data_IF_419526290406
#
_entry.id   IF_419526290406
#
_cell.length_a   1.000
_cell.length_b   1.000
_cell.length_c   1.000
_cell.angle_alpha   90.00
_cell.angle_beta   90.00
_cell.angle_gamma   90.00
#
_symmetry.space_group_name_H-M   'P 1'
#
loop_
_entity.id
_entity.type
_entity.pdbx_description
1 polymer ?
#
# COMPACT_ATOMS: atom_id res chain seq x y z
N UNK A 1 2.20 -17.66 -24.13
CA UNK A 1 0.54 -17.19 -23.76
C UNK A 1 -0.25 -17.73 -22.29
N UNK A 2 0.41 -19.35 -22.62
CA UNK A 2 -0.21 -19.67 -21.34
C UNK A 2 0.55 -19.52 -20.09
N UNK A 3 1.76 -18.91 -20.23
CA UNK A 3 2.89 -19.24 -18.86
C UNK A 3 2.42 -17.82 -18.36
N UNK A 4 2.08 -16.61 -19.04
CA UNK A 4 1.70 -15.08 -18.52
C UNK A 4 0.32 -15.39 -18.23
N UNK A 5 -0.82 -16.14 -18.50
CA UNK A 5 -1.66 -16.29 -17.67
C UNK A 5 -2.16 -17.09 -16.65
N UNK A 6 -1.20 -18.56 -16.32
CA UNK A 6 -0.56 -18.63 -15.46
C UNK A 6 0.17 -17.72 -13.95
N UNK A 7 0.92 -17.19 -14.59
CA UNK A 7 1.44 -16.31 -13.87
C UNK A 7 0.58 -15.18 -13.54
N UNK A 8 -0.09 -14.24 -13.84
CA UNK A 8 -0.92 -13.76 -13.52
C UNK A 8 -2.26 -14.14 -12.63
N UNK A 9 -2.79 -15.40 -12.67
CA UNK A 9 -3.78 -16.37 -12.19
C UNK A 9 -2.88 -16.19 -10.55
N UNK A 10 -1.50 -16.33 -11.06
CA UNK A 10 -0.71 -16.72 -9.47
C UNK A 10 -0.92 -15.60 -8.62
N UNK A 11 -0.17 -14.31 -9.27
CA UNK A 11 -0.48 -13.28 -8.64
C UNK A 11 -1.77 -12.92 -7.90
N UNK A 12 -2.97 -13.11 -8.71
CA UNK A 12 -4.43 -13.00 -8.34
C UNK A 12 -4.60 -13.89 -7.37
N UNK A 13 -4.31 -14.98 -7.36
CA UNK A 13 -4.30 -16.09 -6.08
C UNK A 13 -3.80 -15.55 -4.57
N UNK A 14 -2.01 -15.17 -5.17
CA UNK A 14 -1.64 -14.67 -3.79
C UNK A 14 -1.80 -13.31 -3.46
N UNK A 15 -2.61 -12.36 -4.28
CA UNK A 15 -2.85 -11.43 -3.46
C UNK A 15 -4.39 -11.64 -2.86
N UNK A 16 -5.36 -12.32 -3.29
CA UNK A 16 -6.76 -12.73 -2.55
C UNK A 16 -5.98 -13.39 -1.34
N UNK A 17 -5.09 -14.36 -0.95
CA UNK A 17 -4.91 -15.03 -0.37
C UNK A 17 -4.55 -14.08 1.23
N UNK A 18 -3.27 -13.14 0.74
CA UNK A 18 -2.85 -12.21 1.44
C UNK A 18 -3.74 -11.12 1.94
N UNK A 19 -4.92 -10.77 1.02
CA UNK A 19 -5.90 -9.98 1.73
C UNK A 19 -6.90 -10.45 2.73
N UNK A 20 -7.55 -11.80 2.59
CA UNK A 20 -8.22 -12.87 3.54
C UNK A 20 -7.11 -13.00 4.85
N UNK A 21 -5.88 -12.80 5.06
CA UNK A 21 -4.44 -13.27 5.83
C UNK A 21 -4.84 -11.83 6.86
N UNK A 22 -4.30 -10.83 5.60
CA UNK A 22 -4.40 -9.73 6.67
C UNK A 22 -5.62 -9.03 7.17
N UNK A 23 -6.52 -9.62 6.74
CA UNK A 23 -7.91 -9.18 7.63
C UNK A 23 -8.51 -10.05 8.37
N UNK A 24 -7.64 -11.00 8.45
CA UNK A 24 -7.93 -11.86 9.54
C UNK A 24 -6.89 -11.76 11.02
N UNK A 25 -5.53 -10.78 10.32
CA UNK A 25 -4.62 -10.52 10.88
C UNK A 25 -5.42 -9.33 12.05
N UNK A 26 -5.97 -8.47 10.99
CA UNK A 26 -6.36 -7.11 11.48
C UNK A 26 -7.27 -7.51 12.84
N UNK A 27 -8.51 -8.33 12.51
CA UNK A 27 -9.52 -9.23 13.58
C UNK A 27 -8.96 -9.27 14.89
N UNK A 28 -8.10 -10.37 14.48
CA UNK A 28 -7.34 -9.95 16.02
C UNK A 28 -7.03 -9.41 16.56
N UNK A 29 -5.46 -8.77 16.02
CA UNK A 29 -5.01 -7.55 16.26
C UNK A 29 -6.13 -6.22 16.76
N UNK A 30 -7.23 -6.03 16.38
CA UNK A 30 -8.27 -4.78 16.60
C UNK A 30 -8.69 -5.56 17.88
N UNK A 31 -9.06 -6.85 18.24
CA UNK A 31 -9.49 -7.41 19.43
C UNK A 31 -8.68 -6.88 20.61
N UNK A 32 -7.12 -7.52 20.62
CA UNK A 32 -6.45 -7.52 21.68
C UNK A 32 -5.90 -6.51 22.16
N UNK A 33 -5.64 -5.73 20.43
CA UNK A 33 -5.21 -3.84 21.19
C UNK A 33 -6.15 -2.76 21.40
N UNK A 34 -7.58 -3.11 20.98
CA UNK A 34 -8.37 -2.29 21.18
C UNK A 34 -8.45 -0.98 20.26
N UNK A 35 -9.40 -0.43 19.70
CA UNK A 35 -9.44 0.99 19.14
C UNK A 35 -8.22 2.43 18.94
N UNK A 36 -8.18 2.49 20.23
CA UNK A 36 -7.51 3.77 20.16
C UNK A 36 -5.95 3.08 19.85
N UNK A 37 -5.68 1.86 20.16
CA UNK A 37 -4.16 1.92 19.84
C UNK A 37 -4.20 1.38 18.28
N UNK A 38 -5.58 0.63 17.39
CA UNK A 38 -5.52 0.46 15.94
C UNK A 38 -5.31 2.16 15.34
N UNK A 39 -5.61 3.43 16.56
CA UNK A 39 -5.52 4.61 15.77
C UNK A 39 -4.63 5.09 15.77
N UNK A 40 -3.47 4.70 16.72
CA UNK A 40 -2.45 5.46 16.66
C UNK A 40 -1.08 5.04 15.72
N UNK A 41 -1.68 3.49 15.50
CA UNK A 41 -0.95 2.57 15.07
C UNK A 41 -1.24 2.84 13.26
N UNK A 42 -2.27 2.81 12.94
CA UNK A 42 -2.62 4.19 11.39
C UNK A 42 -2.29 5.35 11.29
N UNK A 43 -2.22 6.13 12.77
CA UNK A 43 -1.62 7.65 12.60
C UNK A 43 0.07 7.13 12.36
N UNK A 44 0.63 6.65 12.67
CA UNK A 44 2.18 6.46 11.78
C UNK A 44 2.66 5.62 10.51
N UNK A 45 1.24 4.74 9.75
CA UNK A 45 1.11 5.15 8.52
C UNK A 45 1.60 5.54 7.58
N UNK A 46 1.15 6.81 7.26
CA UNK A 46 1.12 8.16 6.87
C UNK A 46 3.23 7.91 6.96
N UNK A 47 3.54 8.30 7.47
CA UNK A 47 5.17 8.79 7.89
C UNK A 47 5.84 7.69 6.65
N UNK A 48 5.35 6.44 7.11
CA UNK A 48 6.10 5.16 6.60
C UNK A 48 5.90 5.26 5.15
N UNK A 49 4.67 5.42 4.67
CA UNK A 49 4.11 5.36 3.21
C UNK A 49 5.21 6.96 2.50
N UNK A 50 4.82 8.10 3.20
CA UNK A 50 6.30 9.07 2.90
C UNK A 50 7.62 8.84 2.50
N UNK A 51 7.90 8.08 3.63
CA UNK A 51 9.81 7.76 2.74
C UNK A 51 9.57 6.54 2.29
N UNK A 52 8.73 5.22 1.94
CA UNK A 52 8.74 5.13 0.72
C UNK A 52 8.44 5.38 -0.34
N UNK A 53 7.76 6.63 -0.52
CA UNK A 53 7.44 7.18 -1.66
C UNK A 53 8.77 7.91 -2.21
N UNK A 54 9.63 8.49 -1.05
CA UNK A 54 10.83 9.28 -1.23
C UNK A 54 11.93 8.84 -1.77
N UNK A 55 11.62 7.17 -1.29
CA UNK A 55 13.11 6.95 -1.05
C UNK A 55 13.12 5.62 -2.06
N UNK A 56 11.74 4.97 -1.96
CA UNK A 56 11.64 3.26 -2.60
C UNK A 56 10.97 3.36 -3.92
N UNK A 57 9.98 3.85 -4.00
CA UNK A 57 8.84 3.70 -5.13
C UNK A 57 9.53 3.93 -6.11
N UNK A 58 9.75 4.85 -6.83
CA UNK A 58 10.68 5.14 -7.89
C UNK A 58 11.40 4.68 -8.38
N UNK A 59 12.40 4.22 -7.50
CA UNK A 59 13.44 2.98 -7.48
C UNK A 59 13.04 1.63 -7.86
N UNK A 60 11.92 1.31 -7.62
CA UNK A 60 11.27 0.26 -7.91
C UNK A 60 10.78 -0.09 -9.16
N UNK A 61 10.30 0.64 -9.96
CA UNK A 61 9.72 0.86 -11.33
C UNK A 61 10.99 0.98 -12.02
N UNK A 62 12.35 1.84 -11.88
CA UNK A 62 13.16 1.86 -12.67
C UNK A 62 13.78 0.53 -12.68
N UNK A 63 13.95 0.04 -12.01
CA UNK A 63 14.44 -1.36 -11.50
C UNK A 63 13.82 -2.23 -12.33
N UNK A 64 13.09 -2.73 -12.02
CA UNK A 64 11.53 -3.57 -13.36
C UNK A 64 11.57 -3.21 -14.76
N UNK A 65 11.63 -1.83 -15.14
CA UNK A 65 11.55 -2.11 -16.47
C UNK A 65 13.11 -1.77 -17.13
N UNK A 66 14.05 -1.14 -15.98
CA UNK A 66 15.58 -2.04 -16.79
C UNK A 66 15.78 -3.38 -16.56
N UNK A 67 15.55 -4.12 -15.62
CA UNK A 67 15.79 -5.56 -15.45
C UNK A 67 15.40 -6.25 -16.43
N UNK A 68 13.57 -5.94 -16.78
CA UNK A 68 13.24 -6.28 -18.45
C UNK A 68 14.05 -6.09 -19.20
N UNK A 69 14.55 -4.84 -19.42
CA UNK A 69 14.89 -4.46 -21.27
C UNK A 69 16.47 -5.45 -21.20
N UNK A 70 17.40 -5.35 -20.07
CA UNK A 70 18.47 -6.30 -20.09
C UNK A 70 18.08 -7.67 -20.15
N UNK A 71 17.53 -8.01 -19.21
CA UNK A 71 17.11 -9.86 -19.40
C UNK A 71 16.55 -10.51 -21.02
N UNK A 72 15.71 -9.09 -21.46
CA UNK A 72 15.69 -9.47 -22.99
C UNK A 72 16.75 -8.90 -23.96
N UNK A 73 18.01 -8.77 -23.53
CA UNK A 73 19.10 -8.47 -24.52
C UNK A 73 20.11 -9.68 -23.76
N UNK A 74 19.73 -10.55 -22.90
CA UNK A 74 20.83 -11.63 -22.16
C UNK A 74 21.78 -11.01 -21.56
N UNK A 75 21.87 -9.60 -21.05
CA UNK A 75 22.86 -9.10 -20.15
C UNK A 75 22.47 -9.28 -18.59
N UNK A 76 22.52 -10.59 -18.24
CA UNK A 76 22.41 -10.90 -17.05
C UNK A 76 23.20 -10.18 -16.02
N UNK A 77 24.45 -9.22 -16.67
CA UNK A 77 25.83 -8.11 -15.76
C UNK A 77 25.31 -7.12 -15.45
N UNK A 78 24.25 -6.89 -16.83
CA UNK A 78 23.65 -5.21 -16.63
C UNK A 78 22.44 -5.45 -15.55
N UNK A 79 21.73 -6.39 -15.07
CA UNK A 79 20.40 -6.57 -14.45
C UNK A 79 20.84 -6.47 -12.89
N UNK A 80 22.01 -7.17 -12.95
CA UNK A 80 22.74 -6.72 -11.52
C UNK A 80 23.23 -5.63 -11.19
N UNK A 81 23.52 -4.82 -12.25
CA UNK A 81 24.56 -3.92 -11.55
C UNK A 81 22.83 -2.78 -11.78
N UNK A 82 21.97 -3.02 -12.14
CA UNK A 82 20.45 -1.75 -12.28
C UNK A 82 20.43 -1.88 -10.70
N UNK A 83 20.35 -3.70 -10.36
CA UNK A 83 19.84 -3.94 -8.79
C UNK A 83 21.07 -3.25 -8.05
N UNK A 84 22.34 -3.19 -8.05
CA UNK A 84 23.40 -2.56 -7.17
C UNK A 84 23.19 -1.63 -7.28
N UNK A 85 22.72 -0.39 -7.96
CA UNK A 85 22.84 0.91 -7.94
C UNK A 85 21.75 1.46 -7.64
N UNK A 86 20.56 0.40 -8.06
CA UNK A 86 19.24 1.44 -7.29
C UNK A 86 19.52 0.91 -5.75
N UNK A 87 19.60 0.02 -5.12
CA UNK A 87 20.01 -0.15 -3.42
C UNK A 87 21.13 1.10 -3.49
N UNK A 88 22.35 1.46 -4.02
CA UNK A 88 23.23 2.31 -3.20
C UNK A 88 22.54 3.91 -3.33
N UNK A 89 21.68 4.11 -4.38
CA UNK A 89 20.53 5.17 -4.34
C UNK A 89 19.94 4.99 -3.27
N UNK A 90 18.96 4.06 -2.84
CA UNK A 90 18.40 3.74 -1.89
C UNK A 90 18.82 4.12 -0.62
N UNK A 91 20.03 3.74 -0.17
CA UNK A 91 20.56 3.97 1.10
C UNK A 91 21.06 5.35 1.13
N UNK A 92 21.80 5.77 0.24
CA UNK A 92 21.83 7.11 -0.02
C UNK A 92 20.75 8.05 0.26
N UNK A 93 19.55 7.33 -0.02
CA UNK A 93 18.35 8.44 0.27
C UNK A 93 17.61 8.07 1.47
N UNK A 94 17.64 6.51 2.02
CA UNK A 94 17.02 6.32 3.03
C UNK A 94 17.46 6.52 4.71
N UNK A 95 18.92 6.53 4.35
CA UNK A 95 19.58 6.57 5.75
C UNK A 95 19.57 7.76 6.46
N UNK A 96 20.02 9.07 5.37
CA UNK A 96 19.83 10.66 6.09
C UNK A 96 18.49 10.66 6.52
N UNK A 97 17.05 10.55 5.25
CA UNK A 97 16.21 10.53 5.77
C UNK A 97 15.65 9.91 7.42
N UNK A 98 16.07 8.29 6.76
CA UNK A 98 15.66 7.78 8.17
C UNK A 98 16.32 8.69 9.65
N UNK A 99 17.92 8.91 10.12
CA UNK A 99 18.59 9.21 10.52
C UNK A 99 17.49 11.16 10.77
N UNK A 100 17.12 11.96 9.85
CA UNK A 100 16.90 13.33 10.18
C UNK A 100 14.97 12.46 11.22
N UNK A 101 14.15 11.51 10.40
CA UNK A 101 13.07 11.30 11.79
C UNK A 101 13.55 10.83 12.81
N UNK A 102 14.33 9.97 13.08
CA UNK A 102 14.63 9.61 14.30
C UNK A 102 15.14 10.78 14.96
N UNK A 103 15.74 12.21 14.51
CA UNK A 103 16.20 12.90 15.08
C UNK A 103 15.07 14.02 15.45
N UNK A 104 14.23 14.18 14.12
CA UNK A 104 13.25 14.67 14.51
C UNK A 104 11.83 13.88 15.17
N UNK A 105 12.05 13.39 15.61
CA UNK A 105 10.61 12.11 15.85
C UNK A 105 9.88 12.64 17.25
N UNK A 106 10.60 13.38 18.02
CA UNK A 106 9.68 14.15 18.85
C UNK A 106 8.79 14.92 18.53
N UNK A 107 9.21 16.10 18.27
CA UNK A 107 8.47 17.23 17.23
C UNK A 107 7.69 16.60 16.19
N UNK A 108 7.93 15.47 15.55
CA UNK A 108 7.23 14.62 14.22
C UNK A 108 5.56 14.34 15.52
N UNK A 109 5.63 13.26 16.39
CA UNK A 109 5.33 13.01 16.96
C UNK A 109 4.05 13.86 17.66
N UNK A 110 4.81 14.90 18.37
CA UNK A 110 3.88 15.98 19.20
C UNK A 110 2.94 17.07 17.85
N UNK A 111 4.26 18.12 17.39
CA UNK A 111 3.49 18.57 16.22
C UNK A 111 2.93 18.12 15.03
N UNK A 112 2.92 17.54 14.59
CA UNK A 112 2.55 16.65 13.05
C UNK A 112 1.30 16.05 13.77
N UNK A 113 1.73 14.57 13.99
CA UNK A 113 0.76 13.27 14.12
C UNK A 113 -0.30 13.95 15.61
N UNK A 114 0.19 15.11 16.58
CA UNK A 114 -0.54 15.49 17.77
C UNK A 114 -0.68 14.03 18.84
N UNK A 115 -0.31 13.10 18.85
CA UNK A 115 0.01 12.29 19.79
C UNK A 115 1.77 11.64 20.31
N UNK A 116 2.22 12.42 21.33
CA UNK A 116 3.19 11.68 21.50
C UNK A 116 3.62 10.46 21.62
N UNK A 117 2.56 9.44 21.90
CA UNK A 117 2.48 8.40 21.70
C UNK A 117 3.06 7.13 20.90
N UNK A 118 3.15 8.03 19.55
CA UNK A 118 3.26 7.23 18.31
C UNK A 118 4.85 7.65 18.09
N UNK A 119 5.92 8.19 18.88
CA UNK A 119 7.29 8.65 18.93
C UNK A 119 7.97 7.06 18.40
N UNK A 120 7.84 6.48 19.59
CA UNK A 120 8.32 4.95 19.56
C UNK A 120 8.36 4.30 18.20
N UNK A 121 6.80 4.46 17.76
CA UNK A 121 6.75 3.84 16.81
C UNK A 121 7.58 4.36 15.33
N UNK A 122 7.39 5.85 15.74
CA UNK A 122 8.14 6.66 14.12
C UNK A 122 9.54 5.99 13.99
N UNK A 123 10.55 5.93 15.45
CA UNK A 123 11.53 5.54 15.68
C UNK A 123 11.83 4.11 14.87
N UNK A 124 11.11 3.33 15.39
CA UNK A 124 11.13 1.43 14.73
C UNK A 124 10.70 1.21 13.59
N UNK A 125 9.95 2.21 12.76
CA UNK A 125 9.75 2.71 11.02
C UNK A 125 10.67 2.54 10.29
N UNK A 126 12.02 3.11 10.75
CA UNK A 126 13.06 3.51 10.43
C UNK A 126 13.65 2.27 9.80
N UNK A 127 13.85 1.22 10.16
CA UNK A 127 14.50 0.03 10.29
C UNK A 127 13.44 -1.10 9.23
N UNK A 128 11.92 -1.09 9.59
CA UNK A 128 11.17 -1.31 8.86
C UNK A 128 11.48 -0.68 7.57
N UNK A 129 11.69 0.92 7.15
CA UNK A 129 11.41 1.45 5.46
C UNK A 129 13.02 0.41 5.07
N UNK A 130 13.51 0.32 5.54
CA UNK A 130 15.55 -0.08 5.38
C UNK A 130 15.38 -1.12 4.78
N UNK A 131 14.21 -2.08 4.87
CA UNK A 131 14.12 -3.26 5.00
C UNK A 131 13.01 -3.87 4.16
N UNK A 132 12.23 -3.05 4.38
CA UNK A 132 11.44 -3.11 2.77
C UNK A 132 11.70 -2.86 1.13
N UNK A 133 12.40 -1.78 1.72
CA UNK A 133 13.01 -1.15 0.15
C UNK A 133 13.89 -2.07 0.08
N UNK A 134 14.91 -2.57 0.47
CA UNK A 134 15.42 -3.47 -0.29
C UNK A 134 14.86 -4.55 -0.50
N UNK A 135 13.60 -5.28 0.47
CA UNK A 135 12.51 -6.49 -0.35
C UNK A 135 12.27 -5.81 -1.75
N UNK A 136 11.50 -4.62 -1.62
CA UNK A 136 10.98 -4.60 -3.15
C UNK A 136 11.74 -4.16 -4.15
N UNK A 137 12.81 -3.83 -4.17
CA UNK A 137 14.13 -3.51 -4.67
C UNK A 137 14.05 -5.10 -5.47
N UNK A 138 14.37 -6.24 -4.68
CA UNK A 138 14.22 -7.32 -5.35
C UNK A 138 13.30 -7.95 -5.74
N UNK A 139 11.76 -7.91 -5.39
CA UNK A 139 10.97 -8.13 -5.58
C UNK A 139 10.77 -7.36 -7.22
N UNK A 140 10.83 -6.08 -7.16
CA UNK A 140 10.76 -5.71 -8.43
C UNK A 140 11.65 -6.46 -9.67
N UNK A 141 12.88 -6.69 -9.45
CA UNK A 141 13.56 -7.16 -9.97
C UNK A 141 13.61 -8.41 -10.73
N UNK A 142 12.82 -9.17 -9.70
CA UNK A 142 12.52 -10.75 -10.45
C UNK A 142 11.33 -10.65 -11.05
N UNK A 143 10.61 -9.44 -11.11
CA UNK A 143 9.52 -8.89 -11.68
C UNK A 143 9.80 -8.81 -13.21
N UNK A 144 11.40 -8.01 -13.26
CA UNK A 144 11.04 -7.34 -14.52
C UNK A 144 12.30 -8.57 -15.16
N UNK A 145 12.92 -9.53 -14.45
CA UNK A 145 12.86 -10.84 -15.20
C UNK A 145 11.77 -11.70 -15.76
N UNK A 146 11.04 -11.75 -15.07
CA UNK A 146 9.45 -12.38 -15.36
C UNK A 146 9.60 -13.48 -14.84
N UNK A 147 10.65 -13.32 -12.99
CA UNK A 147 10.70 -14.59 -12.28
C UNK A 147 8.98 -13.72 -11.40
N UNK A 148 7.97 -14.36 -11.32
CA UNK A 148 6.79 -14.40 -10.88
C UNK A 148 7.15 -15.00 -9.10
N UNK A 149 7.12 -16.24 -9.40
CA UNK A 149 7.36 -17.11 -8.22
C UNK A 149 7.86 -17.05 -7.09
N UNK A 150 9.35 -16.39 -7.07
CA UNK A 150 9.75 -15.99 -5.68
C UNK A 150 9.23 -14.97 -5.04
N UNK A 151 9.11 -14.13 -5.55
CA UNK A 151 8.25 -12.92 -5.22
C UNK A 151 6.87 -13.00 -4.59
N UNK A 152 6.22 -13.71 -5.18
CA UNK A 152 5.02 -14.58 -5.06
C UNK A 152 4.83 -15.67 -3.62
N UNK A 153 5.50 -15.95 -3.32
CA UNK A 153 5.84 -17.28 -2.30
C UNK A 153 6.70 -16.63 -1.41
N UNK A 154 7.53 -15.66 -1.50
CA UNK A 154 7.96 -15.03 -0.50
C UNK A 154 6.77 -13.82 0.36
N UNK A 155 6.22 -12.82 -0.24
CA UNK A 155 5.04 -12.88 0.34
C UNK A 155 3.97 -13.21 0.64
N UNK A 156 3.57 -14.54 0.47
CA UNK A 156 2.55 -15.74 1.00
C UNK A 156 3.11 -15.79 2.81
N UNK A 157 4.39 -15.95 2.61
CA UNK A 157 5.31 -16.34 4.04
C UNK A 157 5.32 -14.98 4.67
N UNK A 158 5.59 -14.50 4.18
CA UNK A 158 5.89 -12.90 4.79
C UNK A 158 4.74 -12.24 5.56
N UNK A 159 3.11 -12.66 5.13
CA UNK A 159 2.49 -12.04 5.72
C UNK A 159 1.79 -13.00 6.73
N UNK A 160 2.11 -14.25 6.67
CA UNK A 160 1.97 -15.57 7.68
C UNK A 160 3.08 -15.40 8.97
N UNK A 161 4.36 -14.89 8.79
CA UNK A 161 5.56 -14.43 9.26
C UNK A 161 5.04 -13.20 10.63
N UNK A 162 4.54 -12.06 9.80
CA UNK A 162 3.77 -10.28 10.50
C UNK A 162 3.18 -11.03 11.41
N UNK A 163 1.97 -11.81 10.90
CA UNK A 163 0.91 -12.23 11.70
C UNK A 163 1.26 -13.02 12.74
N UNK A 164 1.81 -14.18 12.75
CA UNK A 164 2.58 -14.63 14.07
C UNK A 164 3.32 -14.06 14.99
N UNK A 165 4.73 -13.25 14.06
CA UNK A 165 5.76 -12.41 15.29
C UNK A 165 5.04 -11.36 15.78
N UNK A 166 3.50 -10.35 15.38
CA UNK A 166 2.79 -9.01 15.66
C UNK A 166 2.16 -10.03 17.24
N UNK A 167 1.44 -10.59 16.79
CA UNK A 167 0.45 -11.77 17.76
C UNK A 167 1.27 -12.13 18.60
N UNK A 168 2.20 -12.97 18.11
CA UNK A 168 3.38 -13.71 19.40
C UNK A 168 4.05 -12.73 20.26
N UNK A 169 4.00 -11.46 19.71
CA UNK A 169 5.44 -10.52 20.49
C UNK A 169 4.33 -10.01 21.57
N UNK A 170 2.91 -9.70 21.46
CA UNK A 170 2.02 -8.55 21.86
C UNK A 170 1.58 -9.98 23.25
N UNK A 171 1.19 -10.99 23.17
CA UNK A 171 0.92 -12.13 23.98
C UNK A 171 1.96 -12.85 24.61
N UNK A 172 3.43 -12.49 24.41
CA UNK A 172 4.22 -12.63 24.90
C UNK A 172 5.18 -11.49 26.21
N UNK A 173 4.64 -10.31 25.17
CA UNK A 173 5.49 -8.99 26.05
C UNK A 173 4.31 -8.48 26.97
N UNK A 174 3.15 -8.71 26.64
CA UNK A 174 2.45 -8.04 27.59
C UNK A 174 2.30 -6.43 27.64
N UNK A 175 2.26 -5.51 27.11
CA UNK A 175 2.72 -4.45 26.80
C UNK A 175 2.16 -3.74 27.86
N UNK A 176 2.53 -2.68 28.82
CA UNK A 176 1.81 -2.03 29.73
C UNK A 176 1.32 -0.79 29.20
N UNK A 177 1.61 -0.46 28.02
CA UNK A 177 0.83 1.12 27.37
C UNK A 177 0.45 0.84 26.29
N UNK A 178 -0.16 1.84 25.48
CA UNK A 178 -0.21 2.14 24.52
C UNK A 178 0.71 1.71 23.39
N UNK A 179 1.78 2.68 23.73
CA UNK A 179 2.97 3.13 22.69
C UNK A 179 3.90 2.23 23.13
N UNK A 180 4.27 1.16 24.03
CA UNK A 180 5.00 -0.64 24.20
C UNK A 180 3.98 -1.12 22.96
N UNK A 181 2.81 -0.82 23.17
CA UNK A 181 2.01 -1.65 22.14
C UNK A 181 2.49 -1.17 20.95
N UNK A 182 2.53 -0.06 20.65
CA UNK A 182 2.72 0.14 18.84
C UNK A 182 4.13 0.31 18.61
N UNK A 183 5.08 0.02 19.38
CA UNK A 183 6.37 -0.27 19.02
C UNK A 183 6.09 -1.83 18.96
N UNK A 184 5.65 -2.51 19.73
CA UNK A 184 5.73 -4.47 19.33
C UNK A 184 4.90 -4.35 18.01
N UNK A 185 3.97 -3.75 17.91
CA UNK A 185 3.62 -3.88 16.36
C UNK A 185 4.19 -3.96 15.32
N UNK A 186 5.26 -2.58 15.43
CA UNK A 186 6.31 -2.18 14.47
C UNK A 186 7.24 -2.94 14.99
N UNK A 187 8.02 -3.97 15.59
CA UNK A 187 9.07 -4.46 15.59
C UNK A 187 8.49 -5.62 15.04
N UNK A 188 7.25 -6.44 15.18
CA UNK A 188 7.12 -7.27 14.74
C UNK A 188 6.47 -7.48 12.85
N UNK A 189 6.59 -6.16 12.40
CA UNK A 189 6.81 -6.14 10.65
C UNK A 189 8.06 -5.92 10.69
N UNK A 190 9.01 -5.44 11.32
CA UNK A 190 10.72 -5.34 10.94
C UNK A 190 10.66 -6.94 11.16
N UNK A 191 10.56 -7.64 12.07
CA UNK A 191 11.09 -9.31 12.29
C UNK A 191 10.66 -9.75 10.63
N UNK A 192 8.98 -9.75 10.12
CA UNK A 192 8.79 -9.83 8.83
C UNK A 192 9.72 -9.44 7.73
N UNK A 193 10.00 -8.01 8.06
CA UNK A 193 10.83 -7.57 6.52
C UNK A 193 12.06 -8.09 6.41
N UNK A 194 12.81 -8.71 7.61
CA UNK A 194 13.82 -9.02 7.75
C UNK A 194 14.10 -10.57 6.98
N UNK A 195 12.88 -10.94 7.44
CA UNK A 195 12.60 -12.56 6.53
C UNK A 195 12.67 -12.16 5.23
N UNK A 196 12.03 -11.29 4.72
CA UNK A 196 11.39 -11.21 3.06
C UNK A 196 12.69 -10.47 2.50
N UNK A 197 13.40 -9.14 2.86
CA UNK A 197 14.26 -9.06 2.36
C UNK A 197 15.90 -10.11 2.32
N UNK A 198 16.30 -11.05 3.96
CA UNK A 198 17.28 -12.11 3.65
C UNK A 198 16.58 -12.97 2.52
N UNK A 199 15.33 -13.58 2.36
CA UNK A 199 15.02 -14.50 1.38
C UNK A 199 15.44 -13.87 -0.25
N UNK A 200 15.02 -12.98 -0.42
CA UNK A 200 14.89 -12.79 -1.71
C UNK A 200 16.22 -11.95 -2.24
N UNK A 201 16.66 -11.48 -1.11
CA UNK A 201 18.72 -11.26 -1.43
C UNK A 201 19.43 -12.95 -1.79
N UNK A 202 18.95 -13.82 -1.27
CA UNK A 202 19.72 -15.01 -1.20
C UNK A 202 18.83 -15.50 -2.26
N UNK A 203 17.37 -15.77 -2.88
CA UNK A 203 17.22 -16.47 -4.01
C UNK A 203 17.91 -15.62 -5.55
N UNK A 204 18.31 -14.25 -5.39
CA UNK A 204 18.23 -13.16 -6.58
C UNK A 204 20.30 -13.55 -6.41
N UNK A 205 20.72 -13.78 -5.61
CA UNK A 205 22.12 -14.49 -5.52
C UNK A 205 22.15 -15.73 -5.88
N UNK A 206 21.15 -16.92 -5.79
CA UNK A 206 20.99 -17.89 -6.51
C UNK A 206 20.95 -17.81 -7.59
N UNK A 207 19.72 -17.09 -8.16
CA UNK A 207 19.66 -17.17 -9.81
C UNK A 207 21.34 -16.57 -10.65
N UNK A 208 21.73 -15.59 -9.56
CA UNK A 208 22.44 -14.77 -10.54
C UNK A 208 23.80 -15.70 -10.22
N UNK A 209 24.18 -16.90 -9.50
CA UNK A 209 24.94 -17.99 -9.34
C UNK A 209 24.61 -18.77 -10.43
N UNK A 210 23.72 -19.04 -10.88
CA UNK A 210 23.38 -20.25 -11.89
C UNK A 210 23.49 -19.55 -13.35
N UNK A 211 23.92 -18.71 -13.31
CA UNK A 211 24.44 -17.56 -15.29
C UNK A 211 25.42 -17.83 -15.24
N UNK A 212 25.91 -18.09 -16.57
CA UNK A 212 27.18 -17.58 -17.03
C UNK A 212 27.96 -16.37 -16.78
N UNK A 213 28.58 -16.41 -15.94
CA UNK A 213 29.74 -15.21 -15.64
C UNK A 213 29.82 -14.34 -16.34
N UNK A 214 29.17 -13.32 -17.26
CA UNK A 214 29.42 -12.25 -18.61
C UNK A 214 29.40 -10.98 -17.75
N UNK A 215 30.64 -10.32 -18.16
CA UNK A 215 30.81 -9.00 -17.33
C UNK A 215 29.11 -8.26 -17.94
N UNK A 216 28.92 -6.95 -17.52
CA UNK A 216 27.91 -6.15 -18.62
C UNK A 216 28.40 -5.89 -19.81
N UNK A 217 27.27 -5.77 -20.78
CA UNK A 217 28.35 -5.53 -22.28
C UNK A 217 27.41 -4.17 -22.23
N UNK A 218 26.69 -3.61 -21.58
CA UNK A 218 25.75 -2.45 -21.17
C UNK A 218 26.71 -1.79 -20.29
N UNK A 219 26.56 -0.41 -19.68
CA UNK A 219 27.13 0.04 -18.54
C UNK A 219 25.92 0.59 -18.06
N UNK A 220 24.75 0.63 -17.22
CA UNK A 220 23.76 0.92 -16.57
C UNK A 220 24.08 2.45 -15.73
N UNK A 221 23.81 3.74 -16.81
CA UNK A 221 23.89 4.57 -16.21
C UNK A 221 23.40 5.01 -14.84
N UNK A 222 24.12 5.80 -14.25
CA UNK A 222 23.49 6.75 -12.58
C UNK A 222 21.85 7.32 -13.32
N UNK A 223 22.32 8.64 -14.31
CA UNK A 223 21.32 9.20 -15.23
C UNK A 223 20.14 7.90 -15.71
N UNK A 224 19.97 7.01 -16.14
CA UNK A 224 19.16 6.07 -16.49
C UNK A 224 18.16 5.98 -15.63
N UNK A 225 18.75 5.43 -14.20
CA UNK A 225 18.06 4.92 -13.39
C UNK A 225 17.33 5.90 -12.70
N UNK A 226 18.15 7.68 -12.70
CA UNK A 226 17.51 8.92 -12.05
C UNK A 226 16.02 9.33 -13.18
N UNK A 227 16.32 9.23 -14.59
CA UNK A 227 15.64 9.62 -15.63
C UNK A 227 14.31 8.75 -14.92
N UNK A 228 13.81 7.74 -14.70
CA UNK A 228 12.45 6.53 -14.30
C UNK A 228 12.58 7.08 -13.07
N UNK A 229 13.63 7.19 -12.43
CA UNK A 229 12.90 7.21 -11.02
C UNK A 229 12.05 8.23 -10.58
N UNK A 230 12.91 9.46 -10.47
CA UNK A 230 12.74 11.05 -10.15
C UNK A 230 11.27 11.52 -10.71
N UNK A 231 10.71 10.82 -12.11
CA UNK A 231 9.52 11.88 -12.06
C UNK A 231 8.59 10.20 -11.20
N UNK A 232 8.91 8.93 -11.54
CA UNK A 232 7.94 8.46 -10.55
C UNK A 232 7.78 8.75 -9.38
N UNK A 233 8.63 8.99 -8.22
CA UNK A 233 8.80 9.27 -7.06
C UNK A 233 7.93 10.57 -6.64
N UNK A 234 8.13 11.68 -7.63
CA UNK A 234 7.67 12.63 -7.58
C UNK A 234 6.10 12.82 -7.34
N UNK A 235 5.77 11.70 -8.52
CA UNK A 235 4.34 12.07 -8.81
C UNK A 235 3.71 10.81 -7.32
N UNK A 236 4.22 9.95 -7.16
CA UNK A 236 3.88 8.94 -5.57
C UNK A 236 3.63 9.64 -4.41
N UNK A 237 4.85 10.79 -4.59
CA UNK A 237 4.82 11.54 -3.15
C UNK A 237 3.84 12.77 -2.99
N UNK A 238 3.68 13.07 -3.84
CA UNK A 238 2.40 14.05 -4.09
C UNK A 238 0.98 13.51 -4.23
N UNK A 239 0.87 11.95 -4.32
CA UNK A 239 -0.27 11.28 -4.40
C UNK A 239 -0.83 10.97 -3.05
N UNK A 240 1.03 10.35 -2.16
CA UNK A 240 0.88 9.62 -0.91
C UNK A 240 0.87 11.24 -0.06
N UNK A 241 1.28 12.03 0.19
CA UNK A 241 0.93 13.27 1.01
C UNK A 241 -0.38 13.51 0.80
N UNK A 242 -0.75 13.95 -0.27
CA UNK A 242 -2.16 14.31 -0.20
C UNK A 242 -3.49 12.93 0.36
N UNK A 243 -3.43 11.52 0.35
CA UNK A 243 -3.89 10.62 0.45
C UNK A 243 -3.94 9.93 2.26
N UNK A 244 -2.51 10.57 2.48
CA UNK A 244 -2.26 10.58 4.23
C UNK A 244 -2.28 11.70 5.12
N UNK A 245 -2.51 13.21 4.46
CA UNK A 245 -3.13 14.55 5.00
C UNK A 245 -4.39 13.86 5.61
N UNK A 246 -5.24 12.92 5.45
CA UNK A 246 -6.56 12.69 6.10
C UNK A 246 -6.27 11.70 6.86
N UNK A 247 -5.43 11.40 7.48
CA UNK A 247 -4.54 10.64 8.71
C UNK A 247 -3.97 11.43 9.40
N UNK A 248 -4.18 12.50 9.27
CA UNK A 248 -3.66 13.69 10.60
C UNK A 248 -4.57 14.40 10.87
N UNK A 249 -5.57 15.15 9.55
CA UNK A 249 -6.45 16.04 9.28
C UNK A 249 -7.63 15.44 10.62
N UNK A 250 -7.92 14.01 9.99
CA UNK A 250 -9.15 13.68 10.46
C UNK A 250 -9.41 13.33 12.47
N UNK A 251 -8.53 13.14 13.35
CA UNK A 251 -8.25 13.41 14.46
C UNK A 251 -8.04 14.81 15.33
N UNK A 252 -7.12 15.46 14.45
CA UNK A 252 -7.25 17.23 14.84
C UNK A 252 -8.53 17.88 14.48
N UNK A 253 -9.21 17.57 13.25
CA UNK A 253 -10.63 18.41 13.60
C UNK A 253 -11.86 17.48 14.43
N UNK A 254 -11.89 16.39 14.78
CA UNK A 254 -12.06 15.93 16.19
C UNK A 254 -12.36 16.49 17.10
N UNK A 255 -10.83 16.86 17.37
CA UNK A 255 -10.93 17.56 18.57
C UNK A 255 -10.51 19.09 18.42
N UNK A 256 -10.97 19.58 17.58
CA UNK A 256 -10.67 20.84 17.24
C UNK A 256 -12.94 21.11 17.15
N UNK A 257 -13.77 20.13 16.69
CA UNK A 257 -14.64 19.99 16.98
C UNK A 257 -15.37 19.71 18.22
N UNK A 258 -14.46 19.40 19.94
CA UNK A 258 -14.59 19.48 21.18
C UNK A 258 -14.64 17.93 21.85
N UNK A 259 -14.41 16.68 20.52
CA UNK A 259 -13.68 15.53 21.19
C UNK A 259 -12.39 15.66 21.80
N UNK A 260 -12.54 14.69 23.27
CA UNK A 260 -11.61 14.30 23.90
C UNK A 260 -10.43 13.74 22.92
N UNK A 261 -9.57 13.82 22.80
CA UNK A 261 -7.55 13.77 21.91
C UNK A 261 -8.14 12.22 21.83
N UNK A 262 -8.01 11.48 23.19
CA UNK A 262 -7.97 10.05 23.26
C UNK A 262 -9.13 9.16 22.66
N UNK A 263 -10.32 10.11 22.39
CA UNK A 263 -11.77 9.85 21.53
C UNK A 263 -11.83 10.01 20.13
N UNK A 264 -10.79 10.81 19.99
CA UNK A 264 -10.61 11.26 18.46
C UNK A 264 -9.71 10.19 17.88
N UNK A 265 -9.17 9.64 18.26
CA UNK A 265 -7.70 8.65 17.85
C UNK A 265 -8.59 6.75 18.05
N UNK A 266 -9.59 7.19 18.72
CA UNK A 266 -10.21 5.65 19.05
C UNK A 266 -11.15 6.02 17.69
N UNK A 267 -12.02 7.02 17.40
CA UNK A 267 -12.77 6.97 16.42
C UNK A 267 -12.10 6.70 15.08
N UNK A 268 -11.16 7.40 14.91
CA UNK A 268 -9.88 7.21 13.80
C UNK A 268 -9.45 5.75 13.64
N UNK A 269 -9.37 5.42 14.85
CA UNK A 269 -8.36 4.09 14.70
C UNK A 269 -9.96 3.03 14.31
N UNK A 270 -11.22 2.92 15.00
CA UNK A 270 -12.07 2.59 14.48
C UNK A 270 -12.45 2.34 13.07
N UNK A 271 -12.82 3.46 11.86
CA UNK A 271 -12.70 3.97 10.57
C UNK A 271 -11.34 3.36 9.98
N UNK A 272 -10.26 3.48 10.51
CA UNK A 272 -9.05 3.33 9.28
C UNK A 272 -8.77 1.43 9.85
N UNK A 273 -9.02 1.29 10.90
CA UNK A 273 -8.53 -0.07 11.55
C UNK A 273 -9.52 -1.13 11.51
N UNK A 274 -11.24 -0.80 11.32
CA UNK A 274 -11.81 -1.75 11.82
C UNK A 274 -12.90 -1.71 10.46
N UNK A 275 -13.40 -0.34 10.15
CA UNK A 275 -14.48 -0.17 8.70
C UNK A 275 -14.12 -0.55 7.71
N UNK A 276 -13.03 0.39 7.38
CA UNK A 276 -12.48 0.58 5.96
C UNK A 276 -11.94 -0.65 5.41
N UNK A 277 -10.94 -1.74 6.59
CA UNK A 277 -10.75 -3.25 5.72
C UNK A 277 -11.62 -3.87 5.48
N UNK A 278 -12.87 -3.71 6.29
CA UNK A 278 -13.99 -4.50 6.24
C UNK A 278 -15.02 -4.51 4.34
N UNK A 279 -15.08 -3.05 4.48
CA UNK A 279 -15.49 -2.43 3.37
C UNK A 279 -14.37 -2.32 1.96
N UNK A 280 -13.12 -2.86 2.25
CA UNK A 280 -12.20 -3.32 1.39
C UNK A 280 -11.80 -4.74 0.72
N UNK A 281 -12.68 -5.42 1.85
CA UNK A 281 -12.38 -6.81 1.62
C UNK A 281 -13.19 -7.21 0.00
N UNK A 282 -14.29 -6.80 -0.75
CA UNK A 282 -14.58 -6.97 -2.26
C UNK A 282 -14.00 -6.54 -2.66
N UNK A 283 -12.81 -5.14 -2.73
CA UNK A 283 -12.29 -4.09 -3.65
C UNK A 283 -11.43 -5.04 -4.27
N UNK A 284 -10.72 -6.28 -3.16
CA UNK A 284 -9.85 -7.30 -4.08
C UNK A 284 -10.08 -7.36 -5.49
N UNK A 285 -11.37 -7.95 -5.56
CA UNK A 285 -11.55 -8.42 -7.39
C UNK A 285 -11.70 -7.10 -8.19
N UNK A 286 -11.54 -5.63 -7.67
CA UNK A 286 -11.28 -4.91 -8.84
C UNK A 286 -10.01 -4.68 -9.33
N UNK A 287 -9.00 -4.70 -8.47
CA UNK A 287 -7.66 -5.12 -8.65
C UNK A 287 -7.33 -5.98 -10.20
N UNK A 288 -7.63 -6.95 -9.39
CA UNK A 288 -7.88 -8.46 -10.76
C UNK A 288 -8.42 -7.84 -11.99
N UNK A 289 -9.65 -7.23 -12.08
CA UNK A 289 -10.39 -6.57 -12.96
C UNK A 289 -9.43 -5.75 -13.87
N UNK A 290 -8.63 -4.58 -13.07
CA UNK A 290 -7.81 -3.48 -13.88
C UNK A 290 -6.61 -4.17 -14.35
N UNK A 291 -6.09 -5.36 -13.87
CA UNK A 291 -5.31 -6.19 -14.55
C UNK A 291 -5.51 -6.96 -15.86
N UNK A 292 -6.71 -6.90 -16.00
CA UNK A 292 -6.83 -7.50 -17.75
C UNK A 292 -7.45 -6.13 -18.00
N UNK A 293 -7.68 -5.24 -17.68
CA UNK A 293 -8.48 -4.27 -18.37
C UNK A 293 -7.66 -3.31 -19.30
N UNK A 294 -6.35 -3.20 -18.34
CA UNK A 294 -5.50 -1.96 -18.95
C UNK A 294 -4.87 -2.53 -20.31
N UNK A 295 -4.41 -3.66 -20.18
CA UNK A 295 -3.78 -4.37 -21.42
C UNK A 295 -4.49 -4.48 -22.91
N UNK A 296 -6.11 -4.70 -22.34
CA UNK A 296 -7.19 -5.23 -23.65
C UNK A 296 -7.69 -3.87 -24.26
N UNK A 297 -7.53 -2.56 -23.03
CA UNK A 297 -8.27 -1.23 -23.45
C UNK A 297 -6.50 -0.97 -25.05
N UNK A 298 -5.35 -1.03 -24.12
CA UNK A 298 -4.71 -0.55 -24.98
C UNK A 298 -4.27 -1.26 -26.24
N UNK A 299 -4.54 -2.21 -26.61
CA UNK A 299 -4.62 -3.46 -27.22
C UNK A 299 -5.61 -2.42 -28.53
N UNK A 300 -6.64 -1.92 -27.83
CA UNK A 300 -8.09 -2.13 -28.87
C UNK A 300 -7.88 -0.72 -29.69
N UNK A 301 -7.06 -0.03 -28.51
CA UNK A 301 -7.11 1.41 -28.64
C UNK A 301 -5.46 1.64 -29.84
N UNK A 302 -4.83 0.92 -29.82
CA UNK A 302 -3.82 0.83 -30.82
C UNK A 302 -4.59 0.11 -32.05
N UNK A 303 -5.86 -0.26 -31.75
CA UNK A 303 -5.84 -0.63 -33.33
C UNK A 303 -7.29 0.36 -34.04
N UNK A 304 -7.20 0.84 -33.57
CA UNK A 304 -8.31 2.57 -33.90
C UNK A 304 -9.22 2.37 -33.45
N UNK A 305 -10.05 0.95 -32.49
CA UNK A 305 -11.44 0.53 -33.14
C UNK A 305 -11.61 1.02 -31.17
N UNK A 306 -12.55 2.32 -31.88
CA UNK A 306 -13.26 3.07 -30.28
C UNK A 306 -14.46 2.03 -30.08
N UNK A 307 -15.38 1.48 -31.17
CA UNK A 307 -16.54 0.85 -30.61
C UNK A 307 -16.03 -0.46 -29.23
N UNK A 308 -14.88 -1.05 -30.18
CA UNK A 308 -14.37 -2.32 -29.07
C UNK A 308 -14.28 -1.93 -27.65
N UNK A 309 -13.28 -0.47 -27.90
CA UNK A 309 -13.15 0.18 -26.36
C UNK A 309 -14.15 0.54 -25.73
N UNK A 310 -15.20 1.13 -26.17
CA UNK A 310 -16.32 1.39 -25.46
C UNK A 310 -16.96 0.52 -25.05
N UNK A 311 -17.30 -0.71 -25.77
CA UNK A 311 -18.28 -1.86 -25.31
C UNK A 311 -17.37 -2.56 -24.49
N UNK A 312 -16.03 -2.35 -24.37
CA UNK A 312 -15.10 -3.33 -23.67
C UNK A 312 -15.31 -2.65 -22.07
N UNK A 313 -15.32 -1.61 -21.89
CA UNK A 313 -15.44 -0.96 -20.46
C UNK A 313 -16.55 -0.94 -20.32
N UNK A 314 -17.65 -0.88 -21.33
CA UNK A 314 -19.35 -0.56 -20.25
C UNK A 314 -19.16 -2.55 -19.84
N UNK A 315 -18.82 -3.47 -20.82
CA UNK A 315 -18.67 -4.42 -19.78
C UNK A 315 -18.41 -4.56 -18.61
N UNK A 316 -16.74 -4.21 -18.29
CA UNK A 316 -16.26 -3.97 -16.72
C UNK A 316 -16.90 -2.85 -16.34
N UNK A 317 -17.16 -2.12 -16.59
CA UNK A 317 -18.64 -1.13 -15.70
C UNK A 317 -19.58 -2.05 -15.27
N UNK A 318 -20.08 -2.60 -15.78
CA UNK A 318 -21.14 -3.76 -15.78
C UNK A 318 -20.94 -4.80 -14.68
N UNK A 319 -20.17 -5.40 -14.85
CA UNK A 319 -19.58 -6.08 -14.04
C UNK A 319 -18.83 -5.78 -12.55
N UNK A 320 -18.76 -4.62 -12.78
CA UNK A 320 -18.12 -3.71 -11.45
C UNK A 320 -19.56 -3.44 -10.48
N UNK A 321 -20.40 -2.97 -11.53
CA UNK A 321 -21.60 -2.57 -11.14
C UNK A 321 -22.39 -3.78 -10.22
N UNK A 322 -22.12 -4.70 -11.11
CA UNK A 322 -22.90 -6.44 -10.55
C UNK A 322 -22.39 -6.51 -9.41
N UNK A 323 -21.47 -6.62 -9.05
CA UNK A 323 -20.29 -7.03 -8.21
C UNK A 323 -20.56 -6.48 -6.68
N UNK A 324 -19.99 -4.98 -7.47
CA UNK A 324 -19.95 -4.06 -6.03
C UNK A 324 -21.01 -3.77 -5.45
N UNK A 325 -21.90 -2.88 -6.26
CA UNK A 325 -23.22 -2.89 -5.55
C UNK A 325 -24.27 -4.03 -4.56
N UNK A 326 -24.30 -4.76 -5.20
CA UNK A 326 -25.05 -6.31 -4.46
C UNK A 326 -23.94 -6.31 -2.97
N UNK A 327 -22.87 -6.06 -3.46
CA UNK A 327 -21.67 -6.35 -2.17
C UNK A 327 -21.77 -5.22 -1.26
N UNK A 328 -21.92 -4.22 -1.51
CA UNK A 328 -22.04 -2.76 -0.68
C UNK A 328 -23.00 -2.74 0.10
N UNK A 329 -24.42 -3.12 -1.11
CA UNK A 329 -25.77 -2.81 0.29
C UNK A 329 -25.63 -4.14 1.00
N UNK A 330 -25.26 -5.35 0.78
CA UNK A 330 -25.06 -5.90 2.20
C UNK A 330 -24.29 -5.74 3.06
N UNK A 331 -23.27 -5.21 2.96
CA UNK A 331 -22.41 -5.22 3.78
C UNK A 331 -23.17 -3.73 4.70
N UNK A 332 -23.90 -2.62 3.91
CA UNK A 332 -24.95 -1.57 4.47
C UNK A 332 -25.81 -2.38 5.85
N UNK A 333 -26.21 -3.33 5.36
CA UNK A 333 -27.62 -3.79 6.25
C UNK A 333 -26.85 -4.58 7.39
N UNK A 334 -26.04 -5.97 6.95
CA UNK A 334 -25.28 -6.94 7.53
C UNK A 334 -23.80 -6.63 8.34
N UNK A 335 -22.87 -5.19 7.92
CA UNK A 335 -22.24 -4.99 8.28
C UNK A 335 -22.00 -4.44 9.49
N UNK A 336 -23.29 -3.70 9.78
CA UNK A 336 -22.89 -3.06 11.91
C UNK A 336 -22.82 -4.60 12.44
N UNK A 337 -23.43 -5.29 12.42
CA UNK A 337 -23.61 -6.79 13.32
C UNK A 337 -22.86 -7.41 13.23
N UNK A 338 -21.72 -7.21 11.71
CA UNK A 338 -20.51 -8.33 11.53
C UNK A 338 -19.62 -7.48 11.81
N UNK A 339 -19.13 -6.19 11.54
CA UNK A 339 -18.36 -5.43 12.72
C UNK A 339 -18.12 -5.53 14.05
N UNK A 340 -19.80 -5.47 14.85
CA UNK A 340 -19.52 -5.93 16.48
C UNK A 340 -19.30 -7.22 16.40
N UNK A 341 -19.69 -8.32 15.63
CA UNK A 341 -18.87 -9.68 16.25
C UNK A 341 -17.56 -9.51 16.00
N UNK A 342 -17.11 -9.23 14.23
CA UNK A 342 -16.12 -9.39 13.97
C UNK A 342 -15.09 -8.89 14.79
N UNK A 343 -15.15 -7.42 15.26
CA UNK A 343 -14.29 -6.59 15.80
C UNK A 343 -14.80 -6.41 17.39
N UNK A 344 -15.73 -6.69 17.86
CA UNK A 344 -16.04 -6.49 18.90
C UNK A 344 -16.56 -4.95 19.45
N UNK A 345 -16.66 -4.22 18.55
CA UNK A 345 -16.97 -2.82 19.13
C UNK A 345 -18.12 -2.45 17.79
N UNK A 346 -18.89 -1.70 18.29
CA UNK A 346 -19.84 -1.31 17.75
C UNK A 346 -19.97 -0.09 17.24
N UNK A 347 -19.06 0.59 17.32
CA UNK A 347 -18.92 1.84 16.61
C UNK A 347 -18.77 1.58 14.84
N UNK A 348 -17.38 0.38 14.72
CA UNK A 348 -17.12 -0.06 13.54
C UNK A 348 -18.30 0.12 12.45
N UNK A 349 -19.75 -0.07 12.93
CA UNK A 349 -21.26 -0.44 12.21
C UNK A 349 -21.56 0.96 11.62
N UNK A 350 -21.03 1.87 12.63
CA UNK A 350 -21.72 3.51 12.67
C UNK A 350 -21.96 4.07 11.51
N UNK A 351 -20.45 3.77 10.43
CA UNK A 351 -20.45 4.66 9.35
C UNK A 351 -20.88 3.88 8.24
N UNK A 352 -21.09 2.48 8.21
CA UNK A 352 -21.25 1.33 7.09
C UNK A 352 -22.02 2.38 6.09
N UNK A 353 -22.93 2.97 6.11
CA UNK A 353 -23.48 3.43 4.69
C UNK A 353 -23.15 4.17 4.35
N UNK A 354 -22.79 5.45 4.60
CA UNK A 354 -22.08 6.68 3.93
C UNK A 354 -20.67 6.17 2.89
N UNK A 355 -19.96 5.61 4.37
CA UNK A 355 -18.36 4.81 3.26
C UNK A 355 -18.38 3.52 2.23
N UNK A 356 -19.63 2.75 2.49
CA UNK A 356 -19.87 2.16 1.55
C UNK A 356 -20.38 2.67 0.35
N UNK A 357 -21.13 3.32 0.27
CA UNK A 357 -21.29 4.65 -1.20
C UNK A 357 -19.80 4.87 -1.77
N UNK A 358 -18.87 5.63 -0.45
CA UNK A 358 -17.85 6.40 -1.20
C UNK A 358 -17.03 4.88 -1.63
N UNK A 359 -16.86 3.77 -1.12
CA UNK A 359 -16.16 2.21 -1.62
C UNK A 359 -16.96 2.11 -2.92
N UNK A 360 -18.02 2.28 -3.73
CA UNK A 360 -18.47 2.25 -4.57
C UNK A 360 -18.21 2.76 -5.69
N UNK A 361 -18.08 3.97 -5.25
CA UNK A 361 -18.02 5.33 -6.16
C UNK A 361 -16.20 5.09 -6.28
N UNK A 362 -15.69 4.63 -5.38
CA UNK A 362 -13.93 4.56 -5.72
C UNK A 362 -13.61 3.16 -6.54
N UNK A 363 -14.38 2.36 -6.57
CA UNK A 363 -14.20 1.42 -7.22
C UNK A 363 -14.29 1.67 -9.15
N UNK A 364 -15.63 2.23 -9.01
CA UNK A 364 -15.47 3.04 -10.57
C UNK A 364 -14.72 4.19 -10.81
N UNK A 365 -13.96 4.84 -9.84
CA UNK A 365 -12.96 5.73 -10.02
C UNK A 365 -11.81 5.02 -10.40
N UNK A 366 -11.57 4.10 -9.90
CA UNK A 366 -10.41 2.63 -10.05
C UNK A 366 -10.22 2.43 -11.38
N UNK A 367 -11.72 1.76 -11.83
CA UNK A 367 -12.14 1.19 -13.31
C UNK A 367 -11.35 2.60 -14.57
N UNK A 368 -12.32 3.63 -14.28
CA UNK A 368 -12.22 4.50 -15.22
C UNK A 368 -10.32 5.29 -14.93
N UNK A 369 -9.83 5.00 -14.11
CA UNK A 369 -7.75 5.58 -13.87
C UNK A 369 -7.73 4.46 -14.83
N UNK A 370 -8.12 3.35 -14.68
CA UNK A 370 -7.68 2.27 -14.97
C UNK A 370 -7.53 2.29 -16.72
N UNK A 371 -8.84 2.45 -17.07
CA UNK A 371 -9.39 2.61 -18.60
C UNK A 371 -8.06 3.77 -19.12
N UNK A 372 -8.20 5.18 -18.27
CA UNK A 372 -7.17 6.28 -18.66
C UNK A 372 -5.91 5.92 -19.30
N UNK A 373 -5.20 5.17 -18.67
CA UNK A 373 -4.08 4.40 -18.43
C UNK A 373 -3.98 3.55 -19.33
N UNK A 374 -4.57 2.73 -19.50
CA UNK A 374 -5.09 1.90 -21.21
C UNK A 374 -5.13 2.48 -22.20
N UNK A 375 -5.73 3.78 -22.56
CA UNK A 375 -5.61 4.51 -23.32
C UNK A 375 -4.78 5.58 -23.40
N UNK A 376 -3.38 5.06 -22.64
CA UNK A 376 -2.06 6.27 -22.96
C UNK A 376 -2.83 7.96 -22.24
N UNK A 377 -3.49 7.91 -21.55
CA UNK A 377 -4.08 9.23 -20.82
C UNK A 377 -3.53 9.08 -19.14
N UNK A 378 -2.31 8.76 -18.77
CA UNK A 378 -2.00 8.22 -17.72
C UNK A 378 -2.24 9.86 -17.06
N UNK A 379 -1.58 10.98 -17.72
CA UNK A 379 -1.67 12.70 -17.21
C UNK A 379 -3.15 12.51 -16.81
N UNK A 380 -4.37 12.40 -17.32
CA UNK A 380 -5.41 12.64 -16.72
C UNK A 380 -5.88 11.93 -15.35
N UNK A 381 -5.64 10.89 -15.59
CA UNK A 381 -5.86 9.59 -14.31
C UNK A 381 -4.88 10.59 -13.47
N UNK A 382 -3.91 10.85 -13.36
CA UNK A 382 -3.52 11.50 -11.73
C UNK A 382 -3.66 12.78 -11.85
N UNK A 383 -3.92 13.86 -12.75
CA UNK A 383 -4.76 14.75 -12.51
C UNK A 383 -6.53 14.80 -11.79
N UNK A 384 -6.62 13.79 -12.34
CA UNK A 384 -8.56 13.83 -11.63
C UNK A 384 -7.76 12.92 -10.22
N UNK A 385 -6.86 11.86 -9.84
CA UNK A 385 -6.77 11.52 -8.50
C UNK A 385 -6.50 13.09 -7.86
N UNK A 386 -5.27 13.65 -8.52
CA UNK A 386 -4.79 14.92 -7.55
C UNK A 386 -6.40 15.60 -7.03
N UNK A 387 -7.11 15.47 -7.88
CA UNK A 387 -8.17 16.83 -7.85
C UNK A 387 -9.03 16.21 -6.89
N UNK A 388 -9.68 14.82 -7.12
CA UNK A 388 -10.13 14.20 -6.18
C UNK A 388 -9.64 14.11 -4.89
N UNK A 389 -8.67 13.74 -4.28
CA UNK A 389 -8.20 14.02 -2.95
C UNK A 389 -7.84 15.13 -2.40
N UNK A 390 -7.96 16.25 -3.50
CA UNK A 390 -7.75 17.60 -2.83
C UNK A 390 -9.18 18.22 -2.38
N UNK A 391 -10.40 17.66 -3.04
CA UNK A 391 -11.65 17.87 -2.84
C UNK A 391 -11.97 17.52 -1.55
N UNK A 392 -11.49 15.91 -1.45
CA UNK A 392 -12.01 15.06 0.18
C UNK A 392 -10.86 15.81 0.95
N UNK A 393 -9.43 16.36 0.95
CA UNK A 393 -8.89 17.05 2.03
C UNK A 393 -9.73 17.94 2.16
N UNK A 394 -10.38 19.07 1.35
CA UNK A 394 -11.26 20.31 1.38
C UNK A 394 -11.95 20.02 2.41
N UNK A 395 -12.85 19.00 2.00
CA UNK A 395 -14.47 19.01 2.69
C UNK A 395 -13.94 17.81 3.97
N UNK A 396 -13.60 17.11 4.38
CA UNK A 396 -12.64 16.65 5.79
C UNK A 396 -12.09 17.80 6.90
N UNK A 397 -11.19 18.82 6.05
CA UNK A 397 -11.11 20.14 6.30
C UNK A 397 -11.99 20.78 7.09
N UNK A 398 -13.05 21.42 6.38
CA UNK A 398 -14.70 22.15 6.53
C UNK A 398 -15.43 21.08 7.28
N UNK A 399 -15.77 19.94 7.19
CA UNK A 399 -17.09 19.45 7.86
C UNK A 399 -16.61 18.39 8.44
N UNK A 400 -15.64 17.75 9.11
CA UNK A 400 -15.32 16.87 10.17
C UNK A 400 -15.54 17.63 11.42
N UNK A 401 -14.69 18.70 11.81
CA UNK A 401 -15.36 19.92 13.29
C UNK A 401 -16.07 20.14 13.13
N UNK A 402 -17.59 20.07 12.22
CA UNK A 402 -18.47 20.52 12.61
C UNK A 402 -19.71 18.79 13.15
N UNK A 403 -19.65 17.71 11.98
CA UNK A 403 -20.24 16.95 11.68
C UNK A 403 -19.34 15.98 12.40
N UNK A 404 -18.14 15.38 12.95
CA UNK A 404 -17.83 14.35 13.33
C UNK A 404 -16.90 13.64 11.96
N UNK A 405 -17.07 12.50 12.38
CA UNK A 405 -16.32 11.61 11.30
C UNK A 405 -17.58 11.71 10.14
N UNK A 406 -18.92 11.40 10.63
CA UNK A 406 -20.38 11.81 9.44
C UNK A 406 -19.95 12.98 8.58
N UNK A 407 -18.85 13.64 8.69
CA UNK A 407 -18.50 15.20 7.39
C UNK A 407 -17.48 14.15 6.69
N UNK A 408 -16.54 13.25 7.02
CA UNK A 408 -15.45 12.44 6.29
C UNK A 408 -16.21 11.70 5.20
#
# INVERSE_FOLDING_TARGET
>A
MLSLLSGAALLTAVGLFSQLVGFGYRIVLSRLVGAETMGLYQLIMPVYSTLMSLTAIGLTVAVSTLSARYEALGDRGAVRQTRNRALALFFVAAIPLGALLVIFSDPISVYLLGDARTQLGIVLLVPCVLLTGVENLHKHCFYGIGQIRPPALTETVEQLIRTGAVLGLLILLLPRNREETVGIIVTGMVLCEIFSAVTLTALFRRWWRSAPKSPPREHVGWGQLLSISIPVAATSLLGTILGSANAVLIPAKLVAGGADPSAAISAFGVLCGMTMPLLNLPTGFIGALCLVLVPNLAQKHALGDGRAVHGFLDRVLSATSLLMAPAMALLTVVGPDLARWVFGDAAAGDYMLPLAVGTLLGCYQSVLSGALNGVGRQGLAARNAIVSDAVQLAFTFFTVARWGLAGF
#
